data_IF_990227589518
#
_entry.id   IF_990227589518
#
_cell.length_a   1.000
_cell.length_b   1.000
_cell.length_c   1.000
_cell.angle_alpha   90.00
_cell.angle_beta   90.00
_cell.angle_gamma   90.00
#
_symmetry.space_group_name_H-M   'P 1'
#
loop_
_entity.id
_entity.type
_entity.pdbx_description
1 polymer ?
#
# COMPACT_ATOMS: atom_id res chain seq x y z
N UNK A 1 10.11 39.17 -12.85
CA UNK A 1 8.72 38.57 -13.06
C UNK A 1 9.23 37.40 -12.66
N UNK A 2 7.53 36.42 -12.04
CA UNK A 2 7.58 35.22 -11.05
C UNK A 2 7.37 34.92 -12.57
N UNK A 3 8.07 33.26 -12.73
CA UNK A 3 7.86 32.46 -13.64
C UNK A 3 6.75 31.87 -13.65
N UNK A 4 5.36 32.30 -14.08
CA UNK A 4 3.64 31.60 -14.12
C UNK A 4 3.83 30.47 -14.05
N UNK A 5 5.17 30.00 -15.68
CA UNK A 5 4.83 28.44 -15.70
C UNK A 5 5.67 27.28 -14.74
N UNK A 6 6.50 27.78 -14.42
CA UNK A 6 7.20 27.15 -12.84
C UNK A 6 6.26 26.82 -11.45
N UNK A 7 5.46 28.12 -11.40
CA UNK A 7 4.18 28.04 -10.60
C UNK A 7 3.32 27.05 -10.74
N UNK A 8 2.56 26.95 -11.88
CA UNK A 8 1.78 26.07 -12.39
C UNK A 8 2.20 24.71 -12.45
N UNK A 9 3.54 24.38 -13.19
CA UNK A 9 4.12 22.95 -12.95
C UNK A 9 4.15 22.29 -11.39
N UNK A 10 4.76 23.08 -10.53
CA UNK A 10 5.03 22.89 -9.25
C UNK A 10 3.64 22.45 -8.36
N UNK A 11 2.83 23.52 -8.63
CA UNK A 11 1.58 23.01 -7.81
C UNK A 11 0.76 21.73 -8.43
N UNK A 12 1.00 21.42 -9.89
CA UNK A 12 0.25 20.10 -10.68
C UNK A 12 1.16 19.29 -10.01
N UNK A 13 2.18 19.01 -10.24
CA UNK A 13 3.47 18.02 -8.99
C UNK A 13 2.66 17.98 -7.78
N UNK A 14 2.29 18.89 -7.19
CA UNK A 14 1.93 18.88 -5.54
C UNK A 14 0.90 18.09 -5.64
N UNK A 15 -0.29 19.21 -6.64
CA UNK A 15 -1.68 17.67 -6.61
C UNK A 15 -1.36 16.35 -6.76
N UNK A 16 -0.70 16.00 -7.84
CA UNK A 16 -0.38 14.25 -8.35
C UNK A 16 -0.12 13.93 -7.12
N UNK A 17 1.07 14.36 -6.06
CA UNK A 17 1.56 13.73 -5.08
C UNK A 17 0.44 13.69 -3.99
N UNK A 18 -0.50 14.85 -3.89
CA UNK A 18 -2.02 13.99 -2.41
C UNK A 18 -2.64 13.39 -3.37
N UNK A 19 -3.02 13.73 -4.24
CA UNK A 19 -3.79 12.36 -4.97
C UNK A 19 -3.15 11.12 -5.01
N UNK A 20 -1.97 10.98 -5.48
CA UNK A 20 -1.45 9.45 -5.23
C UNK A 20 -1.39 8.99 -3.61
N UNK A 21 -1.12 10.24 -2.51
CA UNK A 21 -1.20 9.28 -1.34
C UNK A 21 -2.36 9.27 -0.86
N UNK A 22 -3.79 9.99 -1.39
CA UNK A 22 -4.72 9.28 -0.93
C UNK A 22 -5.25 8.33 -1.54
N UNK A 23 -5.04 7.85 -2.62
CA UNK A 23 -5.14 6.72 -3.24
C UNK A 23 -4.50 5.05 -2.71
N UNK A 24 -3.74 5.35 -2.58
CA UNK A 24 -2.81 5.07 -1.69
C UNK A 24 -3.65 4.42 -0.20
N UNK A 25 -3.99 5.93 0.72
CA UNK A 25 -4.28 5.45 1.97
C UNK A 25 -5.94 4.60 1.75
N UNK A 26 -6.37 4.98 0.61
CA UNK A 26 -7.71 4.01 -0.21
C UNK A 26 -7.14 2.69 -0.58
N UNK A 27 -6.10 2.75 -0.56
CA UNK A 27 -5.87 1.01 -1.34
C UNK A 27 -5.30 0.36 0.64
N UNK A 28 -4.97 0.71 1.23
CA UNK A 28 -4.51 0.38 2.62
C UNK A 28 -5.75 0.05 3.32
N UNK A 29 -6.82 1.11 3.58
CA UNK A 29 -8.30 0.42 3.94
C UNK A 29 -8.99 -1.25 3.30
N UNK A 30 -8.84 -1.05 2.08
CA UNK A 30 -9.21 -2.15 1.45
C UNK A 30 -8.54 -3.14 1.31
N UNK A 31 -7.31 -3.56 1.36
CA UNK A 31 -6.42 -3.99 1.41
C UNK A 31 -6.61 -5.10 3.06
N UNK A 32 -6.56 -4.04 3.82
CA UNK A 32 -6.65 -4.06 4.86
C UNK A 32 -8.47 -5.07 5.26
N UNK A 33 -9.51 -5.01 5.11
CA UNK A 33 -10.40 -5.34 5.07
C UNK A 33 -10.60 -6.64 4.17
N UNK A 34 -9.81 -6.58 3.38
CA UNK A 34 -10.40 -8.39 2.95
C UNK A 34 -8.57 -9.01 3.21
N UNK A 35 -7.85 -8.88 3.79
CA UNK A 35 -6.68 -9.52 4.21
C UNK A 35 -7.18 -9.82 5.81
N UNK A 36 -8.28 -9.31 6.54
CA UNK A 36 -8.69 -10.03 8.12
C UNK A 36 -9.64 -10.76 7.71
N UNK A 37 -9.60 -11.40 6.44
CA UNK A 37 -10.62 -12.50 5.71
C UNK A 37 -10.11 -13.28 5.31
N UNK A 38 -8.48 -13.66 5.25
CA UNK A 38 -7.49 -14.55 5.21
C UNK A 38 -6.96 -14.56 3.61
N UNK A 39 -7.62 -13.79 3.40
CA UNK A 39 -6.86 -13.59 1.60
C UNK A 39 -5.57 -13.39 1.56
N UNK A 40 -4.74 -14.14 0.56
CA UNK A 40 -3.11 -13.81 0.84
C UNK A 40 -2.82 -12.86 -0.25
N UNK A 41 -3.58 -12.39 -1.05
CA UNK A 41 -2.96 -11.35 -2.12
C UNK A 41 -3.22 -10.22 -1.46
N UNK A 42 -3.92 -9.72 -0.42
CA UNK A 42 -4.25 -8.28 0.39
C UNK A 42 -3.07 -8.34 1.34
N UNK A 43 -2.83 -9.80 2.20
CA UNK A 43 -1.93 -9.78 2.94
C UNK A 43 -0.63 -9.30 2.36
N UNK A 44 -0.24 -10.16 1.62
CA UNK A 44 1.27 -9.93 0.31
C UNK A 44 0.86 -8.04 -0.22
N UNK A 45 -0.06 -7.73 -0.16
CA UNK A 45 -0.18 -6.23 -0.62
C UNK A 45 0.30 -5.30 0.45
N UNK A 46 -0.55 -5.58 2.03
CA UNK A 46 -0.51 -4.76 2.53
C UNK A 46 0.75 -4.86 3.42
N UNK A 47 1.74 -6.18 2.96
CA UNK A 47 3.30 -6.31 3.05
C UNK A 47 4.34 -5.18 2.25
N UNK A 48 4.30 -5.05 1.14
CA UNK A 48 4.21 -3.90 -0.02
C UNK A 48 4.15 -2.77 0.39
N UNK A 49 2.79 -2.01 1.14
CA UNK A 49 2.55 -1.15 1.48
C UNK A 49 3.37 -0.49 2.70
N UNK A 50 3.44 -1.50 3.97
CA UNK A 50 4.10 -1.12 4.88
C UNK A 50 6.03 -1.07 4.83
N UNK A 51 6.29 -1.69 3.43
CA UNK A 51 7.82 -1.89 3.38
C UNK A 51 8.36 -0.63 3.01
N UNK A 52 6.98 0.23 2.08
CA UNK A 52 7.33 1.29 1.41
C UNK A 52 7.12 2.61 1.40
N UNK A 53 5.87 2.69 2.65
CA UNK A 53 5.44 3.68 3.07
C UNK A 53 4.30 4.14 2.07
N UNK A 54 3.45 3.22 1.47
CA UNK A 54 2.29 3.76 0.49
C UNK A 54 1.08 3.94 1.62
N UNK A 55 0.86 5.24 1.61
CA UNK A 55 -0.33 5.58 2.48
C UNK A 55 -0.02 5.08 3.82
N UNK A 56 0.62 4.86 4.47
CA UNK A 56 0.99 4.16 5.77
C UNK A 56 2.59 4.95 6.09
N UNK A 57 2.90 4.58 7.44
CA UNK A 57 4.31 5.13 7.98
C UNK A 57 4.93 3.46 7.37
N UNK A 58 5.98 3.62 7.16
CA UNK A 58 7.11 2.86 6.94
C UNK A 58 7.24 1.84 8.11
N UNK A 59 6.92 0.46 8.15
CA UNK A 59 6.97 -0.28 9.35
C UNK A 59 7.34 -2.02 8.80
N UNK A 60 8.88 -1.94 9.04
CA UNK A 60 9.54 -3.02 8.39
C UNK A 60 8.59 -4.62 9.33
N UNK A 61 8.72 -4.36 10.55
CA UNK A 61 7.71 -5.06 11.19
C UNK A 61 6.92 -5.60 10.78
N UNK A 62 5.87 -4.63 10.60
CA UNK A 62 4.40 -5.05 9.89
C UNK A 62 4.13 -5.42 9.05
N UNK A 63 5.61 -5.15 7.98
CA UNK A 63 5.39 -5.61 6.60
C UNK A 63 6.04 -6.86 6.47
N UNK A 64 6.95 -7.50 7.67
CA UNK A 64 7.30 -9.03 7.93
C UNK A 64 5.68 -9.70 8.29
N UNK A 65 5.05 -9.55 9.09
CA UNK A 65 3.96 -9.96 9.85
C UNK A 65 2.86 -10.15 8.99
N UNK A 66 2.88 -9.25 7.68
CA UNK A 66 1.94 -9.49 6.99
C UNK A 66 2.22 -10.50 5.73
N UNK A 67 3.40 -10.81 5.10
CA UNK A 67 3.93 -11.20 4.32
C UNK A 67 4.02 -12.65 4.99
N UNK A 68 4.24 -12.89 6.57
CA UNK A 68 4.18 -14.11 6.55
C UNK A 68 2.64 -15.08 6.59
N UNK A 69 1.92 -14.26 7.11
CA UNK A 69 0.14 -14.48 7.24
C UNK A 69 0.18 -14.85 5.34
N UNK A 70 0.33 -14.33 4.56
CA UNK A 70 -0.12 -14.22 2.96
C UNK A 70 1.03 -15.93 2.93
N UNK A 71 2.19 -16.12 3.20
CA UNK A 71 2.57 -17.42 3.23
C UNK A 71 2.20 -18.57 3.73
N UNK A 72 1.64 -18.32 4.80
CA UNK A 72 1.11 -19.18 5.49
C UNK A 72 -0.40 -19.78 5.18
N UNK A 73 -0.72 -18.87 4.30
CA UNK A 73 -1.99 -18.81 3.45
C UNK A 73 -2.22 -19.82 2.20
N UNK A 74 -1.32 -19.01 1.31
CA UNK A 74 -1.25 -19.96 0.26
C UNK A 74 -0.58 -21.43 0.70
N UNK A 75 0.45 -21.31 1.42
CA UNK A 75 1.11 -23.23 1.73
C UNK A 75 -0.48 -24.11 2.29
N UNK A 76 -0.95 -23.32 2.98
CA UNK A 76 -2.45 -24.17 3.31
C UNK A 76 -3.30 -24.34 2.04
N UNK A 77 -3.53 -23.71 1.32
CA UNK A 77 -4.44 -23.79 0.17
C UNK A 77 -3.62 -24.79 -0.88
N UNK A 78 -2.34 -24.72 -0.73
CA UNK A 78 -1.81 -25.50 -1.54
C UNK A 78 -1.56 -27.34 -1.13
N UNK A 79 -2.09 -27.15 0.28
CA UNK A 79 -1.79 -28.57 0.87
C UNK A 79 -3.02 -29.22 0.97
N UNK A 80 -4.26 -28.61 1.04
CA UNK A 80 -5.82 -29.16 1.02
C UNK A 80 -6.55 -29.09 -0.43
N UNK A 81 -5.58 -29.62 -1.56
CA UNK A 81 -5.78 -29.91 -2.37
C UNK A 81 -6.12 -31.27 -3.04
#
# INVERSE_FOLDING_TARGET
MVDLAAQFKFANLYRKKISLAQDYKTAVNLYTFRAEHGNAVPQYKLGIMYNFGFGVIEDYETSLKWHILSAERERHLLINK
#
